data_IF_856731019767
#
_entry.id   IF_856731019767
#
_cell.length_a   1.000
_cell.length_b   1.000
_cell.length_c   1.000
_cell.angle_alpha   90.00
_cell.angle_beta   90.00
_cell.angle_gamma   90.00
#
_symmetry.space_group_name_H-M   'P 1'
#
loop_
_entity.id
_entity.type
_entity.pdbx_description
1 polymer ?
#
# COMPACT_ATOMS: atom_id res chain seq x y z
N UNK A 1 -25.33 -4.62 -2.73
CA UNK A 1 -24.66 -5.58 -2.03
C UNK A 1 -23.34 -5.29 -1.83
N UNK A 2 -22.85 -4.85 -0.46
CA UNK A 2 -21.38 -4.22 -0.06
C UNK A 2 -21.33 -5.81 0.11
N UNK A 3 -19.58 -5.78 -0.81
CA UNK A 3 -18.71 -6.73 -0.63
C UNK A 3 -17.77 -6.99 0.64
N UNK A 4 -17.20 -8.30 1.44
CA UNK A 4 -16.25 -7.86 2.41
C UNK A 4 -14.86 -7.46 2.00
N UNK A 5 -14.68 -6.78 2.54
CA UNK A 5 -13.18 -6.73 2.46
C UNK A 5 -11.93 -7.39 2.96
N UNK A 6 -10.72 -7.54 2.25
CA UNK A 6 -9.93 -8.44 2.95
C UNK A 6 -8.66 -7.56 2.20
N UNK A 7 -7.65 -7.28 3.71
CA UNK A 7 -6.57 -7.00 3.45
C UNK A 7 -5.07 -8.24 2.83
N UNK A 8 -4.92 -8.03 1.83
CA UNK A 8 -3.51 -9.28 2.19
C UNK A 8 -2.10 -8.38 2.23
N UNK A 9 -1.55 -8.50 2.91
CA UNK A 9 0.04 -8.35 3.31
C UNK A 9 0.56 -8.88 2.33
N UNK A 10 1.46 -8.14 1.41
CA UNK A 10 2.10 -8.33 -0.03
C UNK A 10 3.49 -8.04 1.09
N UNK A 11 4.58 -9.24 1.54
CA UNK A 11 5.32 -9.43 2.46
C UNK A 11 7.19 -9.78 1.34
N UNK A 12 7.18 -9.49 0.05
CA UNK A 12 7.92 -9.76 -0.56
C UNK A 12 8.43 -8.58 -1.76
N UNK A 13 9.03 -8.32 -1.81
CA UNK A 13 9.89 -7.35 -2.99
C UNK A 13 9.99 -7.92 -4.42
N UNK A 14 9.90 -8.95 -4.40
CA UNK A 14 9.92 -9.40 -6.03
C UNK A 14 8.71 -9.25 -6.75
N UNK A 15 8.88 -8.36 -7.77
CA UNK A 15 7.70 -8.00 -8.83
C UNK A 15 7.48 -9.12 -9.25
N UNK A 16 7.88 -9.97 -9.54
CA UNK A 16 7.06 -11.19 -10.33
C UNK A 16 5.82 -11.77 -9.62
N UNK A 17 6.74 -12.24 -8.08
CA UNK A 17 5.60 -12.74 -7.06
C UNK A 17 4.10 -11.39 -6.82
N UNK A 18 4.55 -10.38 -6.48
CA UNK A 18 3.65 -9.43 -6.35
C UNK A 18 2.72 -9.38 -7.69
N UNK A 19 3.30 -9.47 -8.57
CA UNK A 19 2.07 -9.17 -9.56
C UNK A 19 0.95 -10.79 -9.76
N UNK A 20 1.80 -11.80 -9.45
CA UNK A 20 1.29 -12.99 -9.20
C UNK A 20 -0.20 -13.09 -8.59
N UNK A 21 0.35 -12.66 -7.39
CA UNK A 21 -0.25 -12.26 -5.63
C UNK A 21 -1.27 -11.56 -6.30
N UNK A 22 -1.70 -10.66 -6.67
CA UNK A 22 -2.91 -9.95 -7.41
C UNK A 22 -3.40 -10.66 -8.32
N UNK A 23 -3.51 -11.45 -9.20
CA UNK A 23 -3.72 -11.86 -10.06
C UNK A 23 -4.38 -13.28 -9.74
N UNK A 24 -4.19 -13.56 -8.73
CA UNK A 24 -4.48 -14.57 -8.52
C UNK A 24 -5.75 -14.46 -7.68
N UNK A 25 -5.75 -12.91 -6.73
CA UNK A 25 -6.71 -12.35 -5.71
C UNK A 25 -7.74 -11.81 -5.86
N UNK A 26 -7.50 -11.41 -7.65
CA UNK A 26 -8.72 -10.94 -8.73
C UNK A 26 -9.92 -11.44 -8.40
N UNK A 27 -10.36 -10.95 -7.80
CA UNK A 27 -12.48 -11.51 -7.61
C UNK A 27 -12.97 -10.16 -7.69
N UNK A 28 -14.07 -10.66 -8.16
CA UNK A 28 -15.74 -9.57 -7.65
C UNK A 28 -16.45 -10.16 -7.04
N UNK A 29 -16.23 -11.09 -5.99
CA UNK A 29 -16.99 -11.94 -4.86
C UNK A 29 -16.38 -11.17 -3.60
N UNK A 30 -14.86 -10.77 -3.41
CA UNK A 30 -14.46 -10.25 -2.40
C UNK A 30 -13.74 -9.05 -2.59
N UNK A 31 -13.61 -7.85 -2.06
CA UNK A 31 -13.01 -6.66 -2.06
C UNK A 31 -11.17 -7.26 -1.52
N UNK A 32 -10.82 -7.16 -2.39
CA UNK A 32 -9.23 -7.86 -2.02
C UNK A 32 -8.30 -6.45 -1.70
N UNK A 33 -7.54 -5.86 -0.96
CA UNK A 33 -6.71 -4.93 -1.49
C UNK A 33 -5.66 -5.20 -0.56
N UNK A 34 -4.86 -5.14 -1.58
CA UNK A 34 -3.73 -5.48 -1.27
C UNK A 34 -2.37 -4.25 -0.12
N UNK A 35 -1.91 -5.07 0.22
CA UNK A 35 -1.40 -4.24 1.53
C UNK A 35 0.47 -4.56 1.54
N UNK A 36 0.85 -3.15 1.23
CA UNK A 36 2.33 -3.20 0.72
C UNK A 36 2.98 -2.30 2.20
N UNK A 37 4.08 -3.26 2.30
CA UNK A 37 4.65 -2.89 3.62
C UNK A 37 6.11 -2.04 3.31
N UNK A 38 6.67 -1.55 4.41
CA UNK A 38 7.78 -0.70 4.35
C UNK A 38 9.03 -1.18 3.17
N UNK A 39 9.11 -2.43 3.50
CA UNK A 39 10.65 -3.23 2.36
C UNK A 39 10.00 -2.82 1.12
N UNK A 40 8.73 -3.42 0.87
CA UNK A 40 8.64 -2.99 -0.74
C UNK A 40 8.52 -1.57 -1.41
N UNK A 41 7.86 -0.57 -0.26
CA UNK A 41 8.08 0.57 -0.48
C UNK A 41 9.26 1.18 -1.02
N UNK A 42 10.01 0.80 -0.05
CA UNK A 42 11.47 1.29 -0.39
C UNK A 42 12.59 0.24 -1.02
N UNK A 43 12.20 -0.80 -1.57
CA UNK A 43 12.69 -1.61 -2.47
C UNK A 43 13.43 -1.14 -4.02
N UNK A 44 13.92 -1.20 -4.42
CA UNK A 44 14.03 -0.79 -5.98
C UNK A 44 13.29 -0.28 -7.11
N UNK A 45 12.20 -1.18 -7.23
CA UNK A 45 11.20 -1.26 -7.97
C UNK A 45 9.80 -0.73 -7.61
N UNK A 46 9.78 -1.28 -5.94
CA UNK A 46 8.81 -1.05 -5.00
C UNK A 46 7.43 0.50 -5.32
N UNK A 47 8.45 1.39 -5.06
CA UNK A 47 7.87 2.79 -5.34
C UNK A 47 7.59 2.88 -6.67
N UNK A 48 8.26 2.37 -7.18
CA UNK A 48 7.74 3.07 -9.10
C UNK A 48 6.31 1.81 -9.37
N UNK A 49 6.08 0.89 -8.74
CA UNK A 49 5.40 -0.03 -9.15
C UNK A 49 4.42 0.57 -8.59
N UNK A 50 4.02 1.09 -7.24
CA UNK A 50 3.10 1.42 -6.71
C UNK A 50 2.50 2.83 -7.31
N UNK A 51 3.28 3.46 -7.83
CA UNK A 51 3.32 5.12 -8.63
C UNK A 51 1.75 4.61 -9.81
N UNK A 52 2.57 3.46 -10.63
CA UNK A 52 1.57 2.97 -11.99
C UNK A 52 0.33 2.14 -11.56
N UNK A 53 0.40 1.46 -9.79
CA UNK A 53 -0.65 0.63 -9.82
C UNK A 53 -2.02 1.44 -9.96
N UNK A 54 -3.10 0.60 -10.20
CA UNK A 54 -4.24 1.17 -10.85
C UNK A 54 -5.49 0.74 -9.88
N UNK A 55 -5.38 -0.07 -8.85
CA UNK A 55 -6.34 -0.82 -8.01
C UNK A 55 -5.70 -0.18 -6.63
N UNK A 56 -6.86 0.43 -5.66
CA UNK A 56 -6.73 0.87 -4.82
C UNK A 56 -5.65 -0.44 -3.57
N UNK A 57 -5.01 0.20 -2.81
CA UNK A 57 -4.04 -0.44 -2.16
C UNK A 57 -3.55 0.23 -0.66
N UNK A 58 -3.68 -0.51 0.30
CA UNK A 58 -3.05 0.15 1.53
C UNK A 58 -1.39 0.43 1.64
N UNK A 59 -1.12 1.18 2.18
CA UNK A 59 0.57 1.44 2.50
C UNK A 59 0.93 1.45 4.00
N UNK A 60 0.93 0.47 4.07
CA UNK A 60 1.65 -0.12 5.70
C UNK A 60 2.90 0.53 6.12
N UNK A 61 3.64 1.75 5.88
CA UNK A 61 4.64 1.93 5.99
C UNK A 61 4.94 2.77 7.53
N UNK A 62 3.81 2.67 8.39
CA UNK A 62 4.02 3.00 9.85
C UNK A 62 4.98 4.38 10.13
N UNK A 63 4.17 5.23 9.42
CA UNK A 63 4.88 6.82 9.62
C UNK A 63 4.87 7.14 11.45
N UNK A 64 5.85 7.30 11.89
CA UNK A 64 5.94 7.21 13.37
C UNK A 64 7.04 8.51 13.83
N UNK A 65 6.27 9.49 13.89
CA UNK A 65 6.55 10.87 14.16
C UNK A 65 6.28 12.06 15.18
N UNK A 66 6.24 12.68 15.09
CA UNK A 66 5.55 14.45 15.41
C UNK A 66 4.54 14.81 14.30
N UNK A 67 3.60 15.80 14.64
CA UNK A 67 2.62 15.87 13.50
C UNK A 67 3.46 16.56 12.40
N UNK A 68 3.72 17.66 12.44
CA UNK A 68 3.97 18.20 11.50
C UNK A 68 5.06 17.24 10.73
N UNK A 69 6.30 16.08 11.22
CA UNK A 69 6.57 15.42 10.16
C UNK A 69 5.75 14.51 9.75
N UNK A 70 4.77 14.01 10.31
CA UNK A 70 4.15 13.49 9.54
C UNK A 70 2.90 13.76 8.63
N UNK A 71 2.58 14.89 8.82
CA UNK A 71 2.38 15.41 7.52
C UNK A 71 3.02 15.57 6.37
N UNK A 72 4.30 16.40 6.71
CA UNK A 72 5.38 16.47 5.16
C UNK A 72 5.79 14.83 4.66
N UNK A 73 6.09 13.53 5.62
CA UNK A 73 6.01 12.82 4.64
C UNK A 73 4.70 12.11 4.27
N UNK A 74 3.15 12.28 4.48
CA UNK A 74 2.30 12.21 3.81
C UNK A 74 2.09 13.38 2.68
N UNK A 75 2.50 14.11 2.64
CA UNK A 75 2.68 15.04 1.45
C UNK A 75 3.30 14.52 0.35
N UNK A 76 4.72 13.86 0.79
CA UNK A 76 5.47 13.27 -0.43
C UNK A 76 4.83 12.07 -0.96
N UNK A 77 3.88 11.71 -0.25
CA UNK A 77 2.87 10.05 -1.24
C UNK A 77 1.60 10.56 -2.07
N UNK A 78 1.73 12.16 -2.03
CA UNK A 78 0.60 13.12 -3.05
C UNK A 78 0.16 12.28 -4.44
N UNK A 79 1.52 12.01 -4.94
CA UNK A 79 1.70 11.23 -5.96
C UNK A 79 1.24 9.81 -6.73
N UNK A 80 0.99 8.98 -5.27
CA UNK A 80 0.84 7.69 -5.45
C UNK A 80 -1.09 7.74 -5.13
N UNK A 81 -1.64 7.63 -6.32
CA UNK A 81 -2.69 8.53 -6.49
C UNK A 81 -3.85 7.42 -6.18
N UNK A 82 -3.49 5.87 -5.69
CA UNK A 82 -4.63 5.26 -5.27
C UNK A 82 -4.27 4.23 -4.01
N UNK A 83 -3.30 5.15 -3.35
CA UNK A 83 -3.38 4.69 -1.66
C UNK A 83 -5.23 5.28 -1.15
N UNK A 84 -5.46 3.95 -0.74
CA UNK A 84 -7.05 3.75 -0.14
C UNK A 84 -6.26 4.45 1.51
N UNK A 85 -5.34 3.41 2.04
CA UNK A 85 -5.39 3.52 3.30
C UNK A 85 -3.59 3.30 3.26
N UNK A 86 -3.20 4.28 4.96
CA UNK A 86 -2.13 4.45 5.18
C UNK A 86 -2.02 4.53 6.79
N UNK A 87 -0.93 3.63 7.01
CA UNK A 87 -0.64 3.58 8.55
C UNK A 87 0.23 4.60 9.24
N UNK A 88 -0.66 5.41 10.32
CA UNK A 88 0.13 6.44 11.08
C UNK A 88 0.52 6.23 12.27
N UNK A 89 1.32 6.55 12.72
CA UNK A 89 1.77 6.17 14.39
C UNK A 89 2.23 7.61 14.80
N UNK A 90 1.93 8.25 15.35
CA UNK A 90 1.92 9.78 16.25
C UNK A 90 2.02 9.83 17.32
N UNK A 91 3.84 9.95 17.79
CA UNK A 91 3.84 9.69 19.36
C UNK A 91 4.50 11.42 19.76
N UNK A 92 3.98 11.50 20.86
CA UNK A 92 3.93 12.76 21.29
C UNK A 92 2.92 13.32 22.22
#
# INVERSE_FOLDING_TARGET
>A
MMKNKIFIAIDTSNILKVKKIIEVTNTNKIDVVPKFGLQFFYSKNGRKFLEKFKKPFFLDIKIADVPNTALSALDSLKDLKKIRYITVHVSG
#
